data_IF_929543865535
#
_entry.id   IF_929543865535
#
_cell.length_a   1.000
_cell.length_b   1.000
_cell.length_c   1.000
_cell.angle_alpha   90.00
_cell.angle_beta   90.00
_cell.angle_gamma   90.00
#
_symmetry.space_group_name_H-M   'P 1'
#
loop_
_entity.id
_entity.type
_entity.pdbx_description
1 polymer ?
#
# COMPACT_ATOMS: atom_id res chain seq x y z
N UNK A 1 7.58 7.33 11.89
CA UNK A 1 6.23 6.54 11.98
C UNK A 1 5.32 7.29 12.54
N UNK A 2 5.78 8.06 13.36
CA UNK A 2 4.33 8.85 14.54
C UNK A 2 3.67 10.45 13.17
N UNK A 3 4.92 10.51 12.50
CA UNK A 3 4.53 11.47 11.58
C UNK A 3 3.38 11.21 10.09
N UNK A 4 3.76 9.52 10.19
CA UNK A 4 3.36 9.03 8.78
C UNK A 4 1.41 9.04 9.55
N UNK A 5 1.16 8.78 10.38
CA UNK A 5 0.12 8.21 11.04
C UNK A 5 -0.22 9.18 11.48
N UNK A 6 0.00 10.44 11.80
CA UNK A 6 -0.34 12.10 11.57
C UNK A 6 -0.89 12.51 10.76
N UNK A 7 0.14 12.52 9.53
CA UNK A 7 -0.53 13.00 8.56
C UNK A 7 -1.65 12.17 7.70
N UNK A 8 -1.56 11.12 7.78
CA UNK A 8 -2.53 9.84 6.69
C UNK A 8 -3.84 10.33 7.25
N UNK A 9 -4.26 10.22 8.68
CA UNK A 9 -5.10 11.13 9.39
C UNK A 9 -5.82 12.12 8.95
N UNK A 10 -4.93 13.61 9.08
CA UNK A 10 -5.59 14.30 8.46
C UNK A 10 -5.77 14.60 7.34
N UNK A 11 -5.26 14.09 6.67
CA UNK A 11 -5.12 13.96 4.89
C UNK A 11 -6.84 13.27 4.95
N UNK A 12 -7.32 12.34 5.81
CA UNK A 12 -8.25 10.59 5.43
C UNK A 12 -9.26 11.50 6.13
N UNK A 13 -9.11 12.61 7.00
CA UNK A 13 -10.65 12.96 7.36
C UNK A 13 -11.28 14.27 6.58
N UNK A 14 -10.45 14.75 5.58
CA UNK A 14 -10.73 15.34 4.65
C UNK A 14 -11.19 15.43 3.72
N UNK A 15 -11.54 16.11 2.71
CA UNK A 15 -11.70 15.72 1.02
C UNK A 15 -10.98 14.64 0.51
N UNK A 16 -11.20 13.64 -0.38
CA UNK A 16 -10.81 12.87 -0.52
C UNK A 16 -10.23 12.07 0.39
N UNK A 17 -10.62 11.98 1.22
CA UNK A 17 -10.02 11.00 2.72
C UNK A 17 -10.00 9.52 2.41
N UNK A 18 -10.53 9.01 3.73
CA UNK A 18 -11.00 7.71 3.48
C UNK A 18 -12.05 6.94 3.13
N UNK A 19 -12.42 5.94 2.19
CA UNK A 19 -13.44 5.62 2.12
C UNK A 19 -13.65 4.04 2.16
N UNK A 20 -14.87 3.38 2.25
CA UNK A 20 -14.53 1.68 2.01
C UNK A 20 -15.08 1.48 0.49
N UNK A 21 -14.23 1.01 -0.34
CA UNK A 21 -14.53 0.79 -1.90
C UNK A 21 -15.21 -0.24 -1.96
N UNK A 22 -16.44 0.30 -2.75
CA UNK A 22 -17.71 -0.72 -2.99
C UNK A 22 -17.62 -0.82 -4.47
N UNK A 23 -17.91 -2.32 -4.84
CA UNK A 23 -18.33 -2.76 -6.24
C UNK A 23 -19.63 -2.85 -6.87
N UNK A 24 -20.42 -2.23 -8.28
CA UNK A 24 -21.40 -2.19 -8.45
C UNK A 24 -22.00 -3.58 -8.36
N UNK A 25 -21.94 -4.37 -7.52
CA UNK A 25 -21.93 -5.77 -7.29
C UNK A 25 -22.98 -5.76 -5.93
N UNK A 26 -22.08 -4.68 -5.37
CA UNK A 26 -22.77 -4.82 -3.91
C UNK A 26 -21.75 -4.89 -3.16
N UNK A 27 -20.25 -5.75 -3.50
CA UNK A 27 -19.21 -6.59 -3.00
C UNK A 27 -18.32 -5.27 -2.33
N UNK A 28 -17.68 -5.79 -0.66
CA UNK A 28 -16.79 -4.13 -0.48
C UNK A 28 -15.60 -4.59 0.21
N UNK A 29 -14.51 -3.87 -0.10
CA UNK A 29 -13.01 -4.41 0.80
C UNK A 29 -13.42 -4.58 1.87
N UNK A 30 -12.36 -5.51 2.10
CA UNK A 30 -12.35 -5.31 4.04
C UNK A 30 -11.44 -4.26 4.24
N UNK A 31 -11.07 -3.23 3.89
CA UNK A 31 -10.38 -2.19 4.37
C UNK A 31 -10.77 -0.98 4.07
N UNK A 32 -10.63 0.03 4.95
CA UNK A 32 -10.45 1.63 4.10
C UNK A 32 -9.35 2.26 3.60
N UNK A 33 -9.84 2.79 2.23
CA UNK A 33 -8.81 3.23 1.57
C UNK A 33 -8.82 5.10 0.86
N UNK A 34 -7.72 6.05 0.96
CA UNK A 34 -7.87 7.21 0.60
C UNK A 34 -6.44 6.70 -0.60
N UNK A 35 -6.43 7.74 -1.72
CA UNK A 35 -4.71 7.94 -2.96
C UNK A 35 -4.90 9.05 -2.44
N UNK A 36 -3.51 9.52 -2.24
CA UNK A 36 -2.44 10.61 -2.14
C UNK A 36 -1.77 10.52 -4.25
N UNK A 37 -1.74 12.02 -4.78
CA UNK A 37 -1.47 12.02 -6.18
C UNK A 37 -2.45 11.81 -7.17
N UNK A 38 -2.48 10.82 -8.30
CA UNK A 38 -3.64 9.65 -8.66
C UNK A 38 -4.24 9.19 -8.24
N UNK A 39 -5.53 9.21 -8.15
CA UNK A 39 -6.50 8.03 -7.79
C UNK A 39 -6.47 6.61 -8.25
N UNK A 40 -6.40 5.37 -7.66
CA UNK A 40 -6.52 4.04 -7.87
C UNK A 40 -7.84 4.04 -7.86
N UNK A 41 -8.49 3.78 -9.33
CA UNK A 41 -10.35 3.24 -9.33
C UNK A 41 -10.04 1.64 -9.02
N UNK A 42 -10.28 1.42 -7.72
CA UNK A 42 -10.68 -0.57 -7.72
C UNK A 42 -11.94 -1.55 -8.95
N UNK A 43 -12.82 -0.84 -9.19
CA UNK A 43 -13.48 -1.19 -10.13
C UNK A 43 -13.28 -1.17 -11.75
N UNK A 44 -12.39 -0.11 -11.90
CA UNK A 44 -12.16 -0.02 -13.10
C UNK A 44 -11.09 -0.15 -13.55
N UNK A 45 -10.11 -0.91 -12.00
CA UNK A 45 -8.54 -0.86 -12.25
C UNK A 45 -7.47 0.08 -12.80
N UNK A 46 -7.85 1.49 -12.66
CA UNK A 46 -7.30 2.62 -14.15
C UNK A 46 -6.79 3.61 -12.85
N UNK A 47 -5.48 4.03 -12.99
CA UNK A 47 -5.46 5.17 -12.02
C UNK A 47 -6.46 7.10 -12.84
N UNK A 48 -6.31 7.33 -12.63
CA UNK A 48 -7.13 8.92 -13.08
C UNK A 48 -6.81 9.94 -12.01
N UNK A 49 -7.70 11.10 -12.42
CA UNK A 49 -6.88 12.28 -11.41
C UNK A 49 -8.39 12.39 -10.40
N UNK A 50 -8.83 12.42 -10.62
CA UNK A 50 -10.64 12.24 -9.41
C UNK A 50 -11.01 10.80 -9.09
N UNK A 51 -11.52 10.38 -8.08
CA UNK A 51 -12.71 9.22 -7.34
C UNK A 51 -13.33 9.79 -8.01
N UNK A 52 -14.11 8.27 -9.02
CA UNK A 52 -15.32 8.25 -9.60
C UNK A 52 -16.47 8.47 -8.14
N UNK A 53 -16.54 8.19 -7.24
CA UNK A 53 -17.44 7.87 -5.93
C UNK A 53 -17.96 9.11 -5.86
N UNK A 54 -17.19 10.10 -5.49
CA UNK A 54 -17.36 11.94 -4.84
C UNK A 54 -17.18 12.51 -6.16
N UNK A 55 -16.64 12.28 -6.60
CA UNK A 55 -15.70 13.34 -8.13
C UNK A 55 -14.65 14.16 -6.68
N UNK A 56 -14.32 13.52 -6.00
CA UNK A 56 -12.95 14.29 -5.12
C UNK A 56 -11.83 14.03 -5.79
N UNK A 57 -10.63 15.21 -5.61
CA UNK A 57 -9.20 14.95 -6.09
C UNK A 57 -8.46 14.67 -4.79
N UNK A 58 -7.60 13.32 -5.08
CA UNK A 58 -6.50 12.95 -3.92
C UNK A 58 -6.00 14.47 -3.73
N UNK A 59 -6.14 14.15 -2.31
CA UNK A 59 -4.45 15.62 -1.58
C UNK A 59 -3.31 14.69 -2.54
N UNK A 60 -2.48 16.04 -2.63
CA UNK A 60 -1.08 15.43 -3.16
C UNK A 60 -0.19 15.00 -2.08
N UNK A 61 0.99 14.34 -2.30
CA UNK A 61 2.12 12.55 -1.70
C UNK A 61 2.84 14.35 -0.85
N UNK A 62 2.69 13.75 0.06
CA UNK A 62 3.55 14.80 0.98
C UNK A 62 4.79 14.08 0.69
N UNK A 63 6.05 15.71 0.81
CA UNK A 63 7.49 16.06 0.42
C UNK A 63 7.87 14.27 1.15
N UNK A 64 7.72 14.28 2.33
CA UNK A 64 8.51 13.55 3.52
C UNK A 64 7.85 12.00 3.12
N UNK A 65 6.59 11.68 2.22
CA UNK A 65 6.93 10.50 1.83
C UNK A 65 7.64 9.98 0.58
N UNK A 66 7.88 11.15 -0.57
CA UNK A 66 8.81 10.71 -1.14
C UNK A 66 10.42 10.98 -0.76
N UNK A 67 10.55 11.21 0.16
CA UNK A 67 12.42 11.54 1.18
C UNK A 67 12.44 9.90 1.16
N UNK A 68 11.12 9.38 2.03
CA UNK A 68 11.11 7.87 2.60
C UNK A 68 11.69 6.95 1.82
N UNK A 69 10.70 7.43 0.67
CA UNK A 69 10.89 6.10 -1.04
C UNK A 69 12.06 6.75 -1.02
N UNK A 70 12.84 7.45 -1.29
CA UNK A 70 13.98 7.71 -1.41
C UNK A 70 15.02 7.45 -0.98
N UNK A 71 15.05 7.58 0.25
CA UNK A 71 15.94 7.21 1.40
C UNK A 71 15.80 5.43 1.42
N UNK A 72 14.70 4.67 0.97
CA UNK A 72 14.40 3.30 1.12
C UNK A 72 15.30 2.35 0.01
N UNK A 73 15.07 3.41 -1.45
CA UNK A 73 15.60 2.77 -2.45
C UNK A 73 17.38 3.26 -2.51
N UNK A 74 17.84 4.23 -1.33
CA UNK A 74 19.10 4.47 -1.43
C UNK A 74 19.96 3.51 -0.49
N UNK A 75 19.30 2.97 0.61
CA UNK A 75 19.45 1.99 1.79
C UNK A 75 19.46 0.46 1.28
N UNK A 76 18.38 0.32 0.21
CA UNK A 76 18.40 -0.95 -0.51
C UNK A 76 19.49 -1.41 -2.05
N UNK A 77 20.19 -0.32 -2.30
CA UNK A 77 20.54 -0.38 -3.55
C UNK A 77 22.37 -0.46 -3.04
N UNK A 78 22.22 -0.09 -1.48
CA UNK A 78 23.84 0.23 -0.69
C UNK A 78 23.89 -1.49 -0.26
N UNK A 79 22.83 -2.03 0.58
CA UNK A 79 22.66 -2.81 0.56
C UNK A 79 23.23 -4.30 0.06
N UNK A 80 22.67 -4.51 -1.38
CA UNK A 80 22.84 -4.95 -2.57
C UNK A 80 24.15 -5.24 -2.82
N UNK A 81 24.59 -3.58 -2.86
CA UNK A 81 26.57 -3.48 -3.15
C UNK A 81 27.21 -4.14 -2.47
N UNK A 82 27.14 -4.19 -1.39
CA UNK A 82 27.76 -5.05 -0.05
C UNK A 82 27.55 -6.31 -0.41
N UNK A 83 26.68 -7.08 -0.76
CA UNK A 83 26.50 -8.30 -0.68
C UNK A 83 26.95 -9.31 -1.81
N UNK A 84 27.36 -7.93 -2.62
CA UNK A 84 27.83 -8.66 -4.06
C UNK A 84 26.86 -9.05 -5.00
N UNK A 85 25.70 -8.95 -5.11
CA UNK A 85 24.39 -9.50 -5.32
C UNK A 85 23.94 -8.85 -6.93
N UNK A 86 24.57 -8.99 -7.97
CA UNK A 86 24.20 -9.01 -9.17
C UNK A 86 23.02 -9.18 -9.52
N UNK A 87 22.03 -8.06 -9.19
CA UNK A 87 20.63 -8.41 -9.76
C UNK A 87 20.66 -7.50 -11.28
N UNK A 88 20.33 -8.38 -12.61
CA UNK A 88 20.13 -7.80 -13.55
C UNK A 88 19.21 -6.13 -13.73
N UNK A 89 18.20 -6.25 -12.86
CA UNK A 89 16.84 -5.68 -12.48
C UNK A 89 17.28 -5.29 -11.08
N UNK A 90 18.03 -4.28 -10.05
CA UNK A 90 18.16 -3.69 -9.43
C UNK A 90 16.63 -2.64 -9.37
N UNK A 91 16.59 -2.31 -7.94
CA UNK A 91 15.34 -0.95 -7.72
C UNK A 91 15.82 -0.14 -8.31
N UNK A 92 15.01 0.40 -9.39
CA UNK A 92 15.17 2.02 -9.81
C UNK A 92 14.90 3.30 -8.88
N UNK A 93 15.50 3.81 -9.10
CA UNK A 93 14.98 5.41 -8.68
C UNK A 93 13.92 5.50 -8.92
N UNK A 94 12.62 6.10 -8.07
CA UNK A 94 11.57 6.33 -8.48
C UNK A 94 11.02 7.87 -7.90
N UNK A 95 9.87 8.26 -8.27
CA UNK A 95 9.47 9.70 -8.18
C UNK A 95 8.24 9.27 -8.15
N UNK A 96 7.46 9.02 -6.95
CA UNK A 96 6.06 8.67 -7.15
C UNK A 96 5.11 9.31 -6.83
N UNK A 97 4.12 9.24 -7.93
CA UNK A 97 2.95 10.15 -8.19
C UNK A 97 1.63 9.23 -8.20
N UNK A 98 1.54 8.09 -6.85
CA UNK A 98 0.59 7.13 -6.84
C UNK A 98 1.01 7.25 -5.63
N UNK A 99 0.22 7.19 -4.24
CA UNK A 99 0.40 6.92 -2.77
C UNK A 99 -1.36 6.29 -2.87
N UNK A 100 -1.31 4.88 -2.59
CA UNK A 100 -2.57 4.12 -2.01
C UNK A 100 -2.10 4.23 -0.63
N UNK A 101 -2.87 4.65 0.16
CA UNK A 101 -3.28 4.53 2.06
C UNK A 101 -4.40 3.51 1.83
N UNK A 102 -4.34 2.56 2.60
CA UNK A 102 -4.94 1.51 3.51
C UNK A 102 -4.91 1.35 4.56
N UNK A 103 -6.30 1.34 5.29
CA UNK A 103 -6.66 1.04 6.48
C UNK A 103 -7.38 -0.34 7.20
N UNK A 104 -6.62 -1.01 7.44
CA UNK A 104 -7.18 -2.27 7.44
C UNK A 104 -7.51 -2.08 9.57
N UNK A 105 -8.95 -3.24 9.74
CA UNK A 105 -8.81 -3.08 10.94
C UNK A 105 -8.60 -4.36 11.45
N UNK A 106 -8.57 -4.93 11.62
CA UNK A 106 -8.13 -6.51 13.15
C UNK A 106 -8.74 -7.41 12.02
N UNK A 107 -9.95 -7.39 11.53
CA UNK A 107 -10.67 -8.58 10.68
C UNK A 107 -10.33 -8.41 9.48
N UNK A 108 -9.16 -7.27 8.48
CA UNK A 108 -8.94 -6.23 7.65
C UNK A 108 -8.31 -7.58 6.65
N UNK A 109 -8.58 -7.84 5.54
CA UNK A 109 -7.77 -8.50 4.28
C UNK A 109 -8.18 -7.99 3.05
N UNK A 110 -6.80 -8.26 2.70
CA UNK A 110 -6.57 -7.94 0.78
C UNK A 110 -6.60 -9.59 -0.03
N UNK A 111 -7.04 -9.87 -1.00
CA UNK A 111 -6.87 -11.09 -1.66
C UNK A 111 -5.77 -11.13 -2.24
N UNK A 112 -5.11 -12.30 -3.04
CA UNK A 112 -3.66 -12.09 -3.86
C UNK A 112 -3.98 -11.34 -5.34
N UNK A 113 -3.53 -10.36 -5.24
CA UNK A 113 -3.24 -9.71 -6.71
C UNK A 113 -2.31 -8.73 -6.70
N UNK A 114 -2.29 -8.85 -8.23
CA UNK A 114 -1.01 -7.71 -9.15
C UNK A 114 -1.14 -6.69 -9.01
N UNK A 115 -0.09 -5.67 -8.86
CA UNK A 115 0.16 -4.60 -8.73
C UNK A 115 -0.35 -3.84 -10.12
N UNK A 116 -0.86 -4.60 -11.57
CA UNK A 116 -0.57 -3.96 -12.62
C UNK A 116 -2.22 -4.41 -13.06
N UNK A 117 -3.02 -3.22 -13.68
CA UNK A 117 -4.21 -3.35 -14.26
C UNK A 117 -4.56 -4.37 -15.54
N UNK A 118 -3.24 -4.87 -15.59
CA UNK A 118 -3.40 -5.85 -17.18
C UNK A 118 -3.78 -7.13 -17.33
N UNK A 119 -3.95 -7.41 -15.69
CA UNK A 119 -4.33 -8.91 -15.15
C UNK A 119 -5.66 -9.26 -14.58
N UNK A 120 -6.95 -8.85 -15.54
CA UNK A 120 -8.14 -8.78 -14.97
C UNK A 120 -8.34 -10.75 -15.31
N UNK A 121 -9.06 -11.01 -14.34
CA UNK A 121 -9.62 -12.65 -14.23
C UNK A 121 -8.85 -13.86 -14.31
N UNK A 122 -8.09 -14.00 -13.30
CA UNK A 122 -7.99 -15.70 -12.88
C UNK A 122 -8.64 -15.99 -11.93
N UNK A 123 -9.99 -16.62 -11.67
CA UNK A 123 -10.48 -17.02 -10.41
C UNK A 123 -9.16 -17.75 -9.95
N UNK A 124 -8.14 -17.34 -8.83
CA UNK A 124 -7.75 -18.44 -8.08
C UNK A 124 -8.32 -18.91 -6.97
N UNK A 125 -7.88 -20.41 -7.16
CA UNK A 125 -8.07 -21.59 -6.54
C UNK A 125 -7.12 -21.29 -4.94
N UNK A 126 -8.07 -21.65 -3.81
CA UNK A 126 -7.72 -21.41 -2.29
C UNK A 126 -6.14 -22.41 -2.27
N UNK A 127 -6.23 -23.42 -3.05
CA UNK A 127 -4.70 -24.11 -3.40
C UNK A 127 -3.50 -23.00 -3.86
N UNK A 128 -3.83 -22.50 -4.75
CA UNK A 128 -2.84 -21.74 -5.03
C UNK A 128 -2.53 -20.29 -3.66
N UNK A 129 -3.51 -19.92 -3.12
CA UNK A 129 -3.05 -19.00 -1.67
C UNK A 129 -2.46 -20.05 -0.58
N UNK A 130 -2.20 -21.21 -0.89
CA UNK A 130 -1.72 -22.04 0.39
C UNK A 130 -0.15 -22.47 0.53
N UNK A 131 -0.02 -22.35 -1.37
CA UNK A 131 1.31 -22.19 -1.48
C UNK A 131 2.18 -20.78 -1.50
N UNK A 132 1.83 -20.04 -1.24
CA UNK A 132 2.32 -18.42 -1.50
C UNK A 132 3.59 -17.91 -0.11
N UNK A 133 4.12 -17.88 -0.38
CA UNK A 133 5.06 -17.17 0.78
C UNK A 133 4.66 -16.50 1.76
N UNK A 134 4.94 -16.56 3.00
CA UNK A 134 4.35 -15.70 3.95
C UNK A 134 5.70 -14.86 4.67
N UNK A 135 5.44 -13.82 4.58
CA UNK A 135 6.65 -12.71 5.45
C UNK A 135 5.51 -11.87 6.56
N UNK A 136 6.07 -11.92 7.53
CA UNK A 136 5.00 -11.11 8.72
C UNK A 136 5.70 -9.73 8.19
N UNK A 137 4.81 -8.57 8.26
CA UNK A 137 5.17 -7.08 7.75
C UNK A 137 5.20 -6.52 9.37
N UNK A 138 5.83 -5.95 10.29
CA UNK A 138 6.00 -5.36 11.80
C UNK A 138 5.57 -4.02 10.96
N UNK A 139 5.64 -3.21 12.12
CA UNK A 139 5.19 -1.71 12.59
C UNK A 139 6.57 -1.14 11.97
N UNK A 140 6.82 -0.22 10.93
CA UNK A 140 8.31 0.29 10.81
C UNK A 140 9.07 -0.21 9.13
N UNK A 141 8.23 -1.81 8.80
CA UNK A 141 8.83 -2.50 7.73
C UNK A 141 8.65 -1.89 6.50
N UNK A 142 9.64 -1.82 5.53
CA UNK A 142 9.46 -1.34 4.17
C UNK A 142 9.71 -2.15 3.62
N UNK A 143 8.65 -2.89 2.53
CA UNK A 143 8.86 -4.43 1.29
C UNK A 143 8.92 -3.22 0.33
N UNK A 144 10.44 -3.50 -0.94
CA UNK A 144 10.50 -2.94 -2.06
C UNK A 144 10.42 -3.98 -2.84
N UNK A 145 9.64 -3.72 -3.79
CA UNK A 145 9.63 -5.00 -4.92
C UNK A 145 9.70 -4.71 -6.57
N UNK A 146 10.74 -4.64 -7.36
CA UNK A 146 10.91 -3.98 -8.32
C UNK A 146 11.31 -5.07 -9.53
N UNK A 147 11.80 -4.66 -10.81
CA UNK A 147 12.37 -5.65 -11.68
C UNK A 147 11.46 -6.51 -12.14
N UNK A 148 11.97 -7.95 -12.01
CA UNK A 148 11.85 -9.36 -12.07
C UNK A 148 10.51 -9.46 -10.97
N UNK A 149 10.57 -8.90 -10.18
CA UNK A 149 9.85 -8.68 -8.94
C UNK A 149 8.41 -8.36 -9.12
N UNK A 150 8.19 -7.37 -10.08
CA UNK A 150 7.16 -6.09 -10.29
C UNK A 150 5.72 -6.72 -9.93
N UNK A 151 5.52 -7.79 -11.18
CA UNK A 151 4.33 -8.61 -11.23
C UNK A 151 3.93 -9.31 -10.20
N UNK A 152 4.99 -9.27 -9.05
CA UNK A 152 4.71 -10.26 -8.10
C UNK A 152 3.17 -10.48 -7.06
N UNK A 153 2.26 -11.93 -7.12
CA UNK A 153 1.54 -11.70 -6.69
C UNK A 153 1.08 -11.43 -5.23
N UNK A 154 1.01 -10.59 -4.70
CA UNK A 154 0.65 -10.81 -2.94
C UNK A 154 -0.71 -9.97 -2.55
N UNK A 155 -0.87 -9.93 -1.20
CA UNK A 155 -2.28 -9.86 -0.70
C UNK A 155 -1.92 -9.57 1.06
N UNK A 156 -3.01 -9.37 1.32
CA UNK A 156 -2.85 -9.41 3.01
C UNK A 156 -3.69 -10.40 3.49
N UNK A 157 -2.89 -11.72 3.82
CA UNK A 157 -4.10 -12.96 4.93
C UNK A 157 -4.57 -12.56 5.73
N UNK A 158 -4.17 -11.68 6.95
CA UNK A 158 -4.81 -11.14 8.14
C UNK A 158 -3.62 -9.88 8.68
N UNK A 159 -4.48 -9.23 9.52
CA UNK A 159 -3.58 -8.49 10.96
C UNK A 159 -3.57 -9.01 12.29
N UNK A 160 -2.57 -9.31 12.55
CA UNK A 160 -2.29 -9.83 13.96
C UNK A 160 -2.53 -8.87 14.62
N UNK A 161 -2.90 -8.80 15.63
CA UNK A 161 -3.87 -8.34 16.68
C UNK A 161 -2.76 -7.74 17.93
N UNK A 162 -2.83 -6.06 18.61
CA UNK A 162 -1.81 -6.12 19.49
C UNK A 162 -0.35 -6.24 19.23
N UNK A 163 -0.17 -5.93 18.54
CA UNK A 163 1.28 -5.68 17.68
C UNK A 163 1.53 -4.82 17.66
N UNK A 164 1.17 -3.95 17.38
CA UNK A 164 1.57 -2.44 17.15
C UNK A 164 2.58 -1.78 18.34
N UNK A 165 3.34 -1.12 17.99
CA UNK A 165 4.55 -0.71 19.18
C UNK A 165 3.60 0.99 19.76
N UNK A 166 3.64 0.16 21.45
CA UNK A 166 2.83 1.12 22.24
C UNK A 166 3.10 2.77 22.03
N UNK A 167 4.53 2.72 22.33
CA UNK A 167 4.87 4.53 21.84
C UNK A 167 3.77 4.70 20.49
N UNK A 168 4.10 4.27 19.78
CA UNK A 168 2.81 4.97 18.21
C UNK A 168 1.70 5.21 18.92
N UNK A 169 1.11 3.92 19.31
CA UNK A 169 -0.44 4.35 19.46
C UNK A 169 -1.02 4.76 20.57
N UNK A 170 -0.18 5.19 21.56
CA UNK A 170 -0.18 6.27 22.57
C UNK A 170 -0.04 7.80 22.04
N UNK A 171 1.60 7.98 21.22
CA UNK A 171 1.61 9.31 20.74
C UNK A 171 0.23 9.31 19.39
N UNK A 172 -0.01 8.42 19.02
CA UNK A 172 -1.31 8.96 17.44
C UNK A 172 -2.21 8.52 18.17
N UNK A 173 -3.01 7.80 19.08
CA UNK A 173 -3.83 7.41 18.78
C UNK A 173 -4.44 6.25 17.82
N UNK A 174 -4.05 5.84 17.05
CA UNK A 174 -4.07 4.67 16.23
C UNK A 174 -5.24 3.55 16.35
N UNK A 175 -6.06 3.97 15.76
CA UNK A 175 -7.15 2.43 16.10
C UNK A 175 -6.83 1.36 15.47
N UNK A 176 -7.19 0.42 16.13
CA UNK A 176 -6.82 -1.15 16.33
C UNK A 176 -6.88 -1.28 14.87
N UNK A 177 -5.62 -2.18 14.76
CA UNK A 177 -5.51 -2.02 12.87
C UNK A 177 -4.18 -1.64 12.47
N UNK A 178 -4.01 -1.92 11.11
CA UNK A 178 -2.76 -1.67 10.28
C UNK A 178 -3.17 -1.05 9.33
N UNK A 179 -1.88 0.18 8.79
CA UNK A 179 -1.71 1.29 7.90
C UNK A 179 -0.86 0.91 7.03
N UNK A 180 -1.27 1.11 6.15
CA UNK A 180 -0.14 0.67 4.62
C UNK A 180 -0.61 1.79 4.15
N UNK A 181 1.19 1.98 2.99
CA UNK A 181 1.18 3.17 2.17
C UNK A 181 1.83 2.43 1.02
N UNK A 182 1.16 2.22 -0.18
CA UNK A 182 1.78 1.41 -0.83
C UNK A 182 2.25 3.06 -2.23
N UNK A 183 3.45 3.13 -2.38
CA UNK A 183 4.16 4.45 -3.49
C UNK A 183 4.02 3.58 -4.76
N UNK A 184 4.02 4.10 -5.81
CA UNK A 184 4.20 3.59 -7.09
C UNK A 184 4.23 5.18 -8.09
N UNK A 185 4.78 4.67 -8.97
CA UNK A 185 5.27 5.72 -10.22
C UNK A 185 4.51 4.80 -11.38
N UNK A 186 4.01 6.05 -12.16
CA UNK A 186 3.21 5.43 -13.44
C UNK A 186 3.35 6.76 -14.59
#
# INVERSE_FOLDING_TARGET
MVMIVNKCRRLGLGEGGFYQPRFRDGASLHLEMMCLGKNWDCEACRYGETRPVDGSFPPQIPAEFSHLVRKAIEESQSLMASKKLKVDDGIPFMSPDICIVNFYTTTGRLGLHQASAQFHKAQRTKREDEKAEKVALESGDVLLYGGRSRNVIHGVRSILKDTAPKVLVQETNLRPGRLNLTLRQC
#
